data_IF_825916167233
#
_entry.id   IF_825916167233
#
_cell.length_a   1.000
_cell.length_b   1.000
_cell.length_c   1.000
_cell.angle_alpha   90.00
_cell.angle_beta   90.00
_cell.angle_gamma   90.00
#
_symmetry.space_group_name_H-M   'P 1'
#
loop_
_entity.id
_entity.type
_entity.pdbx_description
1 polymer ?
#
# COMPACT_ATOMS: atom_id res chain seq x y z
N UNK A 1 32.05 -31.62 -68.78
CA UNK A 1 31.68 -31.26 -67.31
C UNK A 1 32.37 -29.85 -66.31
N UNK A 2 32.11 -29.00 -67.12
CA UNK A 2 32.36 -27.28 -67.22
C UNK A 2 30.58 -26.93 -66.68
N UNK A 3 29.79 -26.88 -66.84
CA UNK A 3 28.90 -26.71 -66.22
C UNK A 3 27.81 -26.77 -65.08
N UNK A 4 29.00 -27.67 -63.95
CA UNK A 4 28.83 -27.73 -62.28
C UNK A 4 29.20 -26.89 -61.73
N UNK A 5 30.19 -26.31 -61.84
CA UNK A 5 30.75 -24.83 -61.04
C UNK A 5 30.35 -23.68 -60.98
N UNK A 6 29.18 -23.89 -61.90
CA UNK A 6 28.26 -22.26 -61.55
C UNK A 6 27.09 -22.60 -60.89
N UNK A 7 26.93 -23.90 -61.33
CA UNK A 7 25.42 -24.60 -60.48
C UNK A 7 25.50 -24.88 -58.92
N UNK A 8 26.58 -25.37 -58.79
CA UNK A 8 27.37 -25.49 -57.32
C UNK A 8 27.60 -23.94 -56.55
N UNK A 9 27.66 -23.12 -57.33
CA UNK A 9 28.27 -21.75 -57.09
C UNK A 9 26.57 -20.67 -56.76
N UNK A 10 26.11 -21.37 -57.74
CA UNK A 10 24.63 -20.89 -57.44
C UNK A 10 23.79 -21.17 -55.94
N UNK A 11 24.16 -22.85 -56.15
CA UNK A 11 23.11 -23.53 -54.91
C UNK A 11 23.93 -22.26 -53.46
N UNK A 12 25.11 -22.32 -53.56
CA UNK A 12 25.43 -21.94 -52.31
C UNK A 12 25.43 -20.19 -52.10
N UNK A 13 24.77 -19.51 -52.98
CA UNK A 13 24.43 -18.63 -52.72
C UNK A 13 22.98 -18.57 -52.72
N UNK A 14 22.01 -19.23 -53.13
CA UNK A 14 20.92 -19.37 -52.60
C UNK A 14 20.93 -19.43 -50.99
N UNK A 15 21.63 -20.90 -50.28
CA UNK A 15 21.51 -21.07 -49.05
C UNK A 15 22.01 -19.98 -48.25
N UNK A 16 22.96 -19.33 -48.46
CA UNK A 16 23.55 -17.87 -47.98
C UNK A 16 22.41 -17.02 -48.08
N UNK A 17 21.83 -17.05 -49.09
CA UNK A 17 20.75 -15.74 -49.10
C UNK A 17 19.06 -16.61 -47.64
N UNK A 18 19.08 -17.46 -48.15
CA UNK A 18 18.35 -17.97 -47.38
C UNK A 18 18.21 -17.85 -45.65
N UNK A 19 19.85 -18.27 -45.48
CA UNK A 19 20.03 -18.23 -43.44
C UNK A 19 20.13 -16.82 -43.53
N UNK A 20 21.14 -15.91 -44.14
CA UNK A 20 21.12 -14.64 -43.87
C UNK A 20 19.80 -14.07 -43.39
N UNK A 21 19.13 -14.02 -44.61
CA UNK A 21 17.66 -13.33 -44.74
C UNK A 21 16.53 -14.08 -43.30
N UNK A 22 16.85 -15.00 -43.06
CA UNK A 22 15.93 -15.63 -41.44
C UNK A 22 16.77 -15.03 -40.60
N UNK A 23 18.36 -15.00 -40.59
CA UNK A 23 18.78 -14.68 -39.70
C UNK A 23 19.01 -13.35 -39.14
N UNK A 24 18.74 -12.29 -40.33
CA UNK A 24 18.16 -11.18 -40.12
C UNK A 24 17.48 -10.78 -39.90
N UNK A 25 15.98 -11.08 -40.38
CA UNK A 25 15.08 -11.32 -39.83
C UNK A 25 14.80 -11.58 -38.08
N UNK A 26 15.32 -12.73 -37.65
CA UNK A 26 14.92 -12.84 -36.28
C UNK A 26 15.85 -11.99 -35.64
N UNK A 27 16.81 -11.04 -35.87
CA UNK A 27 17.49 -10.53 -34.82
C UNK A 27 17.34 -8.80 -35.18
N UNK A 28 16.47 -8.65 -36.52
CA UNK A 28 15.83 -7.42 -36.47
C UNK A 28 14.18 -7.00 -35.89
N UNK A 29 13.52 -8.41 -35.77
CA UNK A 29 12.34 -8.31 -35.56
C UNK A 29 12.41 -7.09 -33.56
N UNK A 30 11.44 -6.42 -33.77
CA UNK A 30 11.60 -5.63 -32.75
C UNK A 30 9.88 -5.38 -32.49
N UNK A 31 9.73 -6.42 -31.56
CA UNK A 31 7.76 -6.49 -30.83
C UNK A 31 7.93 -5.35 -29.74
N UNK A 32 7.12 -4.14 -30.84
CA UNK A 32 6.60 -3.18 -29.74
C UNK A 32 5.48 -3.56 -28.89
N UNK A 33 5.64 -3.31 -27.52
CA UNK A 33 4.34 -4.26 -27.15
C UNK A 33 3.51 -2.31 -26.75
N UNK A 34 2.71 -2.27 -27.54
CA UNK A 34 1.84 -0.81 -27.36
C UNK A 34 0.51 -1.30 -26.86
N UNK A 35 0.21 -0.42 -26.36
CA UNK A 35 -0.78 -0.29 -25.49
C UNK A 35 -1.04 -0.60 -23.91
N UNK A 36 0.32 -0.87 -23.44
CA UNK A 36 0.72 -0.66 -21.73
C UNK A 36 0.29 0.31 -20.99
N UNK A 37 -1.08 -0.02 -20.24
CA UNK A 37 -1.16 1.14 -19.30
C UNK A 37 -0.96 0.60 -18.19
N UNK A 38 0.26 1.65 -17.57
CA UNK A 38 0.65 1.62 -16.24
C UNK A 38 -0.15 2.68 -15.43
N UNK A 39 -1.58 2.17 -15.14
CA UNK A 39 -2.52 2.53 -13.94
C UNK A 39 -1.94 2.76 -13.05
N UNK A 40 -0.70 3.71 -12.20
CA UNK A 40 -0.65 4.18 -11.05
C UNK A 40 -1.98 4.43 -9.85
N UNK A 41 -2.24 3.59 -9.40
CA UNK A 41 -3.50 3.84 -8.32
C UNK A 41 -3.08 5.34 -7.77
N UNK A 42 -4.45 6.25 -6.84
CA UNK A 42 -3.93 7.13 -6.31
C UNK A 42 -4.20 6.23 -4.90
N UNK A 43 -2.46 7.21 -4.38
CA UNK A 43 -2.71 7.05 -2.68
C UNK A 43 -3.89 7.16 -2.08
N UNK A 44 -4.14 6.39 -1.31
CA UNK A 44 -5.67 6.54 -0.69
C UNK A 44 -4.78 7.03 0.93
N UNK A 45 -5.45 8.42 1.31
CA UNK A 45 -5.42 9.15 2.73
C UNK A 45 -6.52 8.42 3.11
N UNK A 46 -6.01 7.52 4.53
CA UNK A 46 -6.92 7.14 5.80
C UNK A 46 -7.15 8.49 6.50
N UNK A 47 -8.45 8.61 6.31
CA UNK A 47 -9.08 9.90 7.37
C UNK A 47 -9.63 9.32 8.64
N UNK A 48 -9.62 9.98 9.20
CA UNK A 48 -10.40 9.94 10.86
C UNK A 48 -11.34 10.96 10.82
N UNK A 49 -12.20 10.18 11.84
CA UNK A 49 -13.32 11.31 11.93
C UNK A 49 -13.80 11.59 14.03
N UNK A 50 -13.91 12.32 15.27
CA UNK A 50 -14.25 12.23 15.86
C UNK A 50 -16.12 12.70 16.09
N UNK A 51 -16.62 12.96 17.12
CA UNK A 51 -18.09 13.09 17.95
C UNK A 51 -17.81 15.08 17.16
N UNK A 52 -17.07 15.72 17.18
CA UNK A 52 -17.36 16.86 16.90
C UNK A 52 -16.59 17.66 15.44
N UNK A 53 -16.08 16.70 15.06
CA UNK A 53 -14.99 17.13 13.78
C UNK A 53 -15.40 16.16 12.42
N UNK A 54 -15.32 16.86 11.09
CA UNK A 54 -15.69 16.25 9.63
C UNK A 54 -14.30 15.29 9.25
N UNK A 55 -14.64 13.67 7.90
CA UNK A 55 -13.33 13.45 8.12
C UNK A 55 -11.81 13.99 8.21
N UNK A 56 -10.78 14.10 8.85
CA UNK A 56 -9.76 14.83 8.72
C UNK A 56 -8.23 13.63 8.92
N UNK A 57 -6.82 14.61 9.33
CA UNK A 57 -6.03 13.66 9.09
C UNK A 57 -5.49 13.06 10.38
N UNK A 58 -6.13 13.98 11.45
CA UNK A 58 -5.69 13.70 12.52
C UNK A 58 -6.98 14.11 13.83
N UNK A 59 -7.90 13.25 14.44
CA UNK A 59 -8.78 13.67 15.78
C UNK A 59 -7.91 13.24 16.90
N UNK A 60 -8.68 14.15 17.91
CA UNK A 60 -8.74 14.10 19.43
C UNK A 60 -9.83 13.66 20.07
N UNK A 61 -10.11 12.87 20.64
CA UNK A 61 -10.98 12.23 21.50
C UNK A 61 -10.77 11.93 22.34
N UNK A 62 -11.51 12.86 23.74
CA UNK A 62 -10.46 12.68 25.15
C UNK A 62 -11.65 12.30 26.03
N UNK A 63 -11.49 10.52 27.00
CA UNK A 63 -12.63 10.06 27.54
C UNK A 63 -11.98 10.41 28.60
N UNK A 64 -13.29 10.97 29.29
CA UNK A 64 -13.38 11.27 30.99
C UNK A 64 -14.33 10.06 32.07
N UNK A 65 -13.50 9.59 32.60
CA UNK A 65 -14.17 8.80 33.82
C UNK A 65 -14.06 9.56 35.26
N UNK A 66 -14.90 9.42 36.00
CA UNK A 66 -15.10 9.59 37.01
C UNK A 66 -15.44 8.80 38.02
N UNK A 67 -14.94 8.69 39.64
CA UNK A 67 -15.38 7.88 40.57
C UNK A 67 -15.34 6.45 40.09
N UNK A 68 -13.97 6.15 39.14
CA UNK A 68 -13.69 4.90 39.19
C UNK A 68 -13.54 4.43 40.28
N UNK A 69 -14.41 2.92 40.50
CA UNK A 69 -14.26 2.00 41.57
C UNK A 69 -13.17 0.58 40.64
N UNK A 70 -13.18 -0.29 41.66
CA UNK A 70 -12.53 -1.47 40.96
C UNK A 70 -13.63 -2.42 40.88
N UNK A 71 -13.45 -3.04 39.48
CA UNK A 71 -14.32 -3.78 38.81
C UNK A 71 -15.46 -3.31 37.83
N UNK A 72 -15.41 -1.63 38.37
CA UNK A 72 -16.51 -0.97 37.20
C UNK A 72 -16.21 -0.50 35.68
N UNK A 73 -17.21 -1.05 35.17
CA UNK A 73 -16.93 -0.56 33.38
C UNK A 73 -17.42 0.57 33.16
N UNK A 74 -16.74 1.33 32.30
CA UNK A 74 -17.37 2.41 31.54
C UNK A 74 -17.48 2.76 30.21
N UNK A 75 -18.89 2.88 29.62
CA UNK A 75 -19.15 3.21 28.09
C UNK A 75 -19.24 4.55 28.38
N UNK A 76 -18.66 4.74 26.94
CA UNK A 76 -18.66 6.50 26.56
C UNK A 76 -19.26 6.22 25.45
N UNK A 77 -20.39 7.06 25.86
CA UNK A 77 -21.14 6.88 24.39
C UNK A 77 -21.41 8.65 23.83
N UNK A 78 -20.12 9.23 23.93
CA UNK A 78 -20.41 10.64 23.50
C UNK A 78 -18.87 11.07 22.99
N UNK A 79 -18.14 10.04 23.03
CA UNK A 79 -16.54 10.37 22.38
C UNK A 79 -15.95 8.77 21.66
N UNK A 80 -15.77 9.18 20.16
CA UNK A 80 -15.86 7.93 19.47
C UNK A 80 -14.86 8.53 18.76
N UNK A 81 -13.90 7.63 18.31
CA UNK A 81 -12.84 7.50 16.90
C UNK A 81 -13.67 6.92 15.71
N UNK A 82 -14.03 7.43 14.45
CA UNK A 82 -14.22 6.65 13.51
C UNK A 82 -13.21 6.67 12.47
N UNK A 83 -13.12 5.31 12.54
CA UNK A 83 -12.07 4.65 11.35
C UNK A 83 -12.62 4.32 10.15
N UNK A 84 -11.86 4.43 9.14
CA UNK A 84 -12.44 3.72 7.91
C UNK A 84 -12.56 4.82 6.45
N UNK A 85 -12.66 5.99 6.06
CA UNK A 85 -12.89 6.48 5.52
C UNK A 85 -11.26 6.52 4.45
N UNK A 86 -11.44 6.05 3.48
CA UNK A 86 -10.14 6.39 2.70
C UNK A 86 -10.57 6.94 1.39
N UNK A 87 -10.08 7.64 0.89
CA UNK A 87 -10.38 8.45 -0.67
C UNK A 87 -9.27 7.91 -1.42
N UNK A 88 -9.65 6.73 -2.46
CA UNK A 88 -8.28 6.68 -3.33
C UNK A 88 -8.66 5.16 -4.32
N UNK A 89 -7.92 4.62 -4.72
CA UNK A 89 -7.82 3.54 -5.22
C UNK A 89 -6.95 2.08 -5.03
N UNK A 90 -6.07 2.59 -4.11
CA UNK A 90 -5.20 1.59 -3.33
C UNK A 90 -5.71 1.61 -1.92
N UNK A 91 -6.36 0.80 -1.22
CA UNK A 91 -6.62 0.52 0.05
C UNK A 91 -5.59 0.67 0.87
N UNK A 92 -6.01 1.10 1.80
CA UNK A 92 -4.81 1.32 3.72
C UNK A 92 -4.49 -0.51 4.15
N UNK A 93 -2.69 -0.93 4.72
CA UNK A 93 -2.69 -2.00 4.63
C UNK A 93 -2.64 -1.73 6.25
N UNK A 94 -1.99 -0.92 7.03
CA UNK A 94 -2.06 -0.59 8.53
C UNK A 94 -2.65 0.76 9.28
N UNK A 95 -2.94 0.44 9.79
CA UNK A 95 -3.25 1.17 11.14
C UNK A 95 -3.01 1.19 12.75
N UNK A 96 -1.89 2.44 13.23
CA UNK A 96 -1.26 2.66 14.12
C UNK A 96 -1.60 3.02 15.47
N UNK A 97 -2.57 3.02 16.79
CA UNK A 97 -3.14 3.73 17.42
C UNK A 97 -2.01 4.02 18.85
N UNK A 98 -1.71 5.10 19.21
CA UNK A 98 -1.42 5.23 20.64
C UNK A 98 -2.18 5.68 21.74
N UNK A 99 -2.51 5.52 22.76
CA UNK A 99 -2.76 5.74 23.73
C UNK A 99 -2.14 6.38 24.84
N UNK A 100 -2.23 7.57 25.53
CA UNK A 100 -2.03 7.78 26.39
C UNK A 100 -2.43 8.42 27.23
N UNK A 101 -2.45 8.08 28.90
CA UNK A 101 -3.31 8.66 29.98
C UNK A 101 -2.54 9.45 31.25
N UNK A 102 -3.60 10.13 31.99
CA UNK A 102 -2.86 10.72 33.04
C UNK A 102 -3.86 10.30 34.23
N UNK A 103 -3.55 10.66 35.28
CA UNK A 103 -4.53 10.21 36.32
C UNK A 103 -4.42 11.57 37.18
N UNK A 104 -5.36 11.97 37.73
CA UNK A 104 -5.02 13.42 38.39
C UNK A 104 -6.44 13.20 39.96
N UNK A 105 -4.97 12.87 41.32
CA UNK A 105 -5.87 12.66 42.38
C UNK A 105 -5.64 13.77 43.40
N UNK A 106 -5.02 15.19 42.62
CA UNK A 106 -4.97 16.17 43.42
C UNK A 106 -5.90 16.69 44.20
N UNK A 107 -7.53 16.19 44.25
CA UNK A 107 -8.45 16.15 44.97
C UNK A 107 -9.37 15.35 45.73
N UNK A 108 -8.59 13.82 45.79
CA UNK A 108 -8.71 13.01 45.92
C UNK A 108 -8.16 11.64 46.46
N UNK A 109 -7.03 11.90 46.94
CA UNK A 109 -5.96 10.74 46.97
C UNK A 109 -6.54 9.53 48.09
N UNK A 110 -7.08 8.73 46.81
CA UNK A 110 -7.59 7.65 48.05
C UNK A 110 -6.75 5.87 47.52
N UNK A 111 -6.02 6.33 49.08
CA UNK A 111 -4.57 5.39 49.26
C UNK A 111 -3.46 5.33 49.14
N UNK A 112 -2.38 5.38 49.75
CA UNK A 112 -1.21 5.24 49.61
C UNK A 112 -0.63 4.07 48.91
N UNK A 113 -0.43 3.65 47.80
CA UNK A 113 -0.04 2.49 47.25
C UNK A 113 0.81 1.54 48.19
N UNK A 114 0.42 0.15 48.33
CA UNK A 114 1.01 -0.77 48.53
C UNK A 114 1.73 -1.66 48.00
N UNK A 115 2.51 -0.73 46.84
CA UNK A 115 3.52 -1.22 46.32
C UNK A 115 4.95 -1.51 47.19
N UNK A 116 5.37 -2.78 47.68
CA UNK A 116 6.97 -2.59 47.95
C UNK A 116 7.77 -2.79 46.84
N UNK A 117 8.92 -1.87 46.50
CA UNK A 117 10.31 -1.70 45.97
C UNK A 117 10.68 -3.10 45.76
#
# INVERSE_FOLDING_TARGET
>A
MKKQIPFSIMAIGIVSLLVGSATFAYFSDTETSSDNTFTAGTFADLKLLDNNEDWGDGVTATWTATDMIPGQEFLFNVERVGLAYYSGTVPPDSLEITCNYSVDETSNPVESDTDPE
#
